data_IF_839159465738
#
_entry.id   IF_839159465738
#
_cell.length_a   1.000
_cell.length_b   1.000
_cell.length_c   1.000
_cell.angle_alpha   90.00
_cell.angle_beta   90.00
_cell.angle_gamma   90.00
#
_symmetry.space_group_name_H-M   'P 1'
#
loop_
_entity.id
_entity.type
_entity.pdbx_description
1 polymer ?
2 water ?
#
# COMPACT_ATOMS: atom_id res chain seq x y z
N UNK A 7 -10.35 -20.03 11.43
CA UNK A 7 -9.56 -18.93 10.86
C UNK A 7 -10.05 -17.60 11.44
N UNK A 8 -9.25 -16.93 12.30
CA UNK A 8 -9.63 -15.60 12.80
C UNK A 8 -9.74 -14.60 11.66
N UNK A 9 -10.54 -13.55 11.86
CA UNK A 9 -10.49 -12.39 10.99
C UNK A 9 -9.19 -11.63 11.25
N UNK A 10 -8.52 -11.24 10.16
CA UNK A 10 -7.27 -10.49 10.17
C UNK A 10 -7.55 -8.98 10.11
N UNK A 11 -7.52 -8.33 11.27
CA UNK A 11 -7.53 -6.86 11.31
C UNK A 11 -6.10 -6.32 11.31
N UNK A 12 -5.46 -6.43 10.15
CA UNK A 12 -4.08 -6.04 9.89
C UNK A 12 -4.05 -5.23 8.60
N UNK A 13 -2.93 -4.60 8.20
CA UNK A 13 -2.85 -3.91 6.91
C UNK A 13 -2.61 -4.83 5.71
N UNK A 14 -2.86 -6.14 5.89
CA UNK A 14 -2.58 -7.14 4.88
C UNK A 14 -1.24 -7.80 5.19
N UNK A 15 -1.08 -9.11 4.92
CA UNK A 15 -2.14 -9.96 4.38
C UNK A 15 -3.39 -9.97 5.28
N UNK A 16 -4.57 -10.05 4.65
CA UNK A 16 -5.82 -9.76 5.34
C UNK A 16 -6.88 -10.83 5.07
N UNK A 17 -8.09 -10.59 5.58
CA UNK A 17 -9.18 -11.52 5.32
C UNK A 17 -9.65 -11.32 3.88
N UNK A 18 -9.60 -12.38 3.08
CA UNK A 18 -10.05 -12.33 1.70
C UNK A 18 -11.42 -13.00 1.61
N UNK A 19 -12.20 -12.62 0.60
CA UNK A 19 -13.43 -13.32 0.31
C UNK A 19 -13.11 -14.75 -0.14
N UNK A 20 -14.12 -15.61 -0.17
CA UNK A 20 -13.85 -17.01 -0.52
C UNK A 20 -13.90 -17.18 -2.03
N UNK A 21 -14.68 -16.35 -2.73
CA UNK A 21 -14.53 -16.21 -4.16
C UNK A 21 -13.05 -16.06 -4.51
N UNK A 22 -12.36 -15.18 -3.77
CA UNK A 22 -10.97 -14.86 -4.05
C UNK A 22 -10.11 -16.12 -3.97
N UNK A 23 -10.26 -16.86 -2.87
CA UNK A 23 -9.53 -18.09 -2.58
C UNK A 23 -9.91 -19.20 -3.55
N UNK A 24 -11.19 -19.26 -3.95
CA UNK A 24 -11.70 -20.27 -4.88
C UNK A 24 -10.89 -20.21 -6.16
N UNK A 25 -10.66 -18.98 -6.64
CA UNK A 25 -9.96 -18.75 -7.90
C UNK A 25 -8.63 -19.51 -7.93
N UNK A 26 -8.01 -19.74 -6.77
CA UNK A 26 -6.72 -20.41 -6.71
C UNK A 26 -6.85 -21.93 -6.89
N UNK A 27 -8.09 -22.48 -6.93
CA UNK A 27 -8.25 -23.92 -7.07
C UNK A 27 -7.87 -24.41 -8.47
N UNK A 28 -7.37 -23.53 -9.34
CA UNK A 28 -7.03 -23.88 -10.72
C UNK A 28 -5.52 -23.73 -10.96
N UNK A 29 -4.92 -24.74 -11.59
CA UNK A 29 -3.56 -24.68 -12.09
C UNK A 29 -3.59 -24.10 -13.50
N UNK A 30 -2.72 -23.11 -13.76
CA UNK A 30 -2.55 -22.46 -15.05
C UNK A 30 -1.17 -22.77 -15.60
N UNK A 31 -1.07 -22.77 -16.93
CA UNK A 31 0.23 -22.82 -17.57
C UNK A 31 0.74 -21.41 -17.88
N UNK A 32 1.94 -21.10 -17.39
CA UNK A 32 2.56 -19.79 -17.61
C UNK A 32 2.76 -19.50 -19.10
N UNK A 33 3.00 -20.53 -19.91
CA UNK A 33 3.10 -20.31 -21.34
C UNK A 33 1.73 -20.23 -22.00
N UNK A 34 0.67 -20.62 -21.27
CA UNK A 34 -0.63 -20.83 -21.89
C UNK A 34 -1.37 -19.51 -22.13
N UNK A 35 -1.93 -19.40 -23.34
CA UNK A 35 -2.64 -18.22 -23.80
C UNK A 35 -3.76 -17.79 -22.85
N UNK A 36 -4.39 -18.76 -22.15
CA UNK A 36 -5.44 -18.46 -21.19
C UNK A 36 -4.86 -17.62 -20.05
N UNK A 37 -3.65 -18.00 -19.62
CA UNK A 37 -2.96 -17.29 -18.57
C UNK A 37 -2.44 -15.95 -19.09
N UNK A 38 -1.98 -15.93 -20.35
CA UNK A 38 -1.65 -14.68 -21.01
C UNK A 38 -2.87 -13.77 -21.05
N UNK A 39 -4.06 -14.34 -21.29
CA UNK A 39 -5.23 -13.49 -21.27
C UNK A 39 -5.46 -12.99 -19.84
N UNK A 40 -5.37 -13.91 -18.86
CA UNK A 40 -5.66 -13.57 -17.48
C UNK A 40 -4.76 -12.39 -17.07
N UNK A 41 -3.47 -12.50 -17.40
CA UNK A 41 -2.48 -11.49 -17.04
C UNK A 41 -2.89 -10.12 -17.61
N UNK A 42 -3.31 -10.11 -18.88
CA UNK A 42 -3.63 -8.87 -19.58
C UNK A 42 -4.88 -8.21 -18.99
N UNK A 43 -5.89 -8.99 -18.62
CA UNK A 43 -7.09 -8.42 -18.02
C UNK A 43 -6.74 -7.78 -16.68
N UNK A 44 -5.88 -8.46 -15.92
CA UNK A 44 -5.43 -7.92 -14.64
C UNK A 44 -4.73 -6.56 -14.84
N UNK A 45 -3.79 -6.51 -15.79
CA UNK A 45 -3.06 -5.27 -16.02
C UNK A 45 -4.01 -4.14 -16.41
N UNK A 46 -4.99 -4.44 -17.27
CA UNK A 46 -5.86 -3.40 -17.79
C UNK A 46 -6.87 -2.95 -16.74
N UNK A 47 -7.36 -3.90 -15.91
CA UNK A 47 -8.22 -3.52 -14.80
C UNK A 47 -7.48 -2.62 -13.82
N UNK A 48 -6.20 -2.95 -13.55
CA UNK A 48 -5.35 -2.17 -12.66
C UNK A 48 -5.11 -0.78 -13.25
N UNK A 49 -4.74 -0.75 -14.54
CA UNK A 49 -4.41 0.50 -15.20
C UNK A 49 -5.67 1.36 -15.27
N UNK A 50 -6.81 0.70 -15.34
CA UNK A 50 -8.10 1.37 -15.36
C UNK A 50 -8.27 2.14 -14.05
N UNK A 51 -7.98 1.50 -12.92
CA UNK A 51 -8.31 2.08 -11.61
C UNK A 51 -7.56 3.40 -11.40
N UNK A 52 -6.24 3.37 -11.58
CA UNK A 52 -5.33 4.49 -11.35
C UNK A 52 -5.55 5.60 -12.39
N UNK A 53 -6.31 5.30 -13.45
CA UNK A 53 -6.68 6.31 -14.43
C UNK A 53 -5.57 6.60 -15.45
N UNK A 54 -4.72 5.60 -15.72
CA UNK A 54 -3.51 5.75 -16.50
C UNK A 54 -3.61 5.18 -17.91
N UNK A 55 -4.83 5.03 -18.41
CA UNK A 55 -5.13 4.42 -19.71
C UNK A 55 -4.26 5.04 -20.81
N UNK A 56 -4.03 6.36 -20.76
CA UNK A 56 -3.35 7.03 -21.85
C UNK A 56 -1.84 7.19 -21.69
N UNK A 57 -1.33 7.24 -20.46
CA UNK A 57 -0.03 7.82 -20.17
C UNK A 57 0.91 6.83 -19.47
N UNK A 58 0.33 5.77 -18.90
CA UNK A 58 1.12 4.85 -18.08
C UNK A 58 0.88 3.44 -18.57
N UNK A 59 1.71 2.55 -18.04
CA UNK A 59 1.60 1.12 -18.29
C UNK A 59 1.78 0.38 -16.97
N UNK A 60 0.94 -0.64 -16.77
CA UNK A 60 0.96 -1.47 -15.57
C UNK A 60 1.93 -2.64 -15.76
N UNK A 61 3.11 -2.55 -15.12
CA UNK A 61 4.09 -3.61 -15.11
C UNK A 61 3.89 -4.44 -13.83
N UNK A 62 3.45 -5.72 -13.95
CA UNK A 62 3.31 -6.61 -12.81
C UNK A 62 4.64 -7.26 -12.47
N UNK A 63 4.80 -7.56 -11.18
CA UNK A 63 6.02 -8.14 -10.68
C UNK A 63 5.73 -9.15 -9.57
N UNK A 64 6.48 -10.26 -9.58
CA UNK A 64 6.52 -11.23 -8.51
C UNK A 64 6.96 -10.59 -7.19
N UNK A 65 6.47 -11.16 -6.09
CA UNK A 65 6.88 -10.81 -4.74
C UNK A 65 6.04 -9.69 -4.13
N UNK A 66 6.50 -9.16 -3.00
CA UNK A 66 5.76 -8.15 -2.27
C UNK A 66 5.84 -6.77 -2.95
N UNK A 67 5.20 -5.77 -2.34
CA UNK A 67 5.19 -4.43 -2.89
C UNK A 67 6.56 -3.76 -2.78
N UNK A 68 7.31 -4.10 -1.72
CA UNK A 68 8.66 -3.59 -1.53
C UNK A 68 9.53 -3.95 -2.72
N UNK A 69 9.35 -5.18 -3.25
CA UNK A 69 10.04 -5.66 -4.43
C UNK A 69 9.75 -4.72 -5.60
N UNK A 70 8.50 -4.27 -5.71
CA UNK A 70 8.13 -3.43 -6.83
C UNK A 70 8.53 -1.98 -6.57
N UNK A 71 8.64 -1.60 -5.29
CA UNK A 71 9.09 -0.25 -4.97
C UNK A 71 10.57 -0.12 -5.36
N UNK A 72 11.37 -1.08 -4.89
CA UNK A 72 12.75 -1.22 -5.33
C UNK A 72 12.82 -1.28 -6.86
N UNK A 73 11.96 -2.09 -7.47
CA UNK A 73 11.99 -2.24 -8.92
C UNK A 73 11.80 -0.88 -9.59
N UNK A 74 10.98 -0.01 -9.00
CA UNK A 74 10.67 1.26 -9.63
C UNK A 74 11.80 2.27 -9.40
N UNK A 75 12.34 2.31 -8.17
CA UNK A 75 13.51 3.11 -7.86
C UNK A 75 14.66 2.68 -8.77
N UNK A 76 14.76 1.37 -9.01
CA UNK A 76 15.87 0.80 -9.74
C UNK A 76 15.85 1.10 -11.22
N UNK A 77 14.65 1.16 -11.81
CA UNK A 77 14.52 1.13 -13.25
C UNK A 77 14.24 2.53 -13.79
N UNK A 78 13.74 3.42 -12.93
CA UNK A 78 13.27 4.72 -13.39
C UNK A 78 14.17 5.85 -12.91
N UNK A 79 14.75 5.70 -11.70
CA UNK A 79 15.66 6.70 -11.16
C UNK A 79 17.06 6.42 -11.70
N UNK A 80 17.64 7.35 -12.49
CA UNK A 80 18.88 7.07 -13.22
C UNK A 80 20.11 7.00 -12.32
N UNK A 81 21.27 6.78 -12.95
CA UNK A 81 22.54 6.76 -12.23
C UNK A 81 22.83 8.15 -11.67
N UNK A 82 22.48 9.19 -12.46
CA UNK A 82 22.86 10.58 -12.21
C UNK A 82 21.68 11.38 -11.64
N UNK A 83 20.88 10.73 -10.79
CA UNK A 83 19.68 11.34 -10.24
C UNK A 83 19.69 11.34 -8.71
N UNK A 84 19.21 12.44 -8.12
CA UNK A 84 19.07 12.56 -6.69
C UNK A 84 17.59 12.42 -6.35
N UNK A 85 17.30 11.70 -5.28
CA UNK A 85 15.92 11.54 -4.84
C UNK A 85 15.75 12.16 -3.46
N UNK A 86 14.69 12.96 -3.32
CA UNK A 86 14.19 13.34 -2.01
C UNK A 86 13.26 12.22 -1.52
N UNK A 87 13.58 11.66 -0.34
CA UNK A 87 12.70 10.70 0.32
C UNK A 87 12.01 11.38 1.50
N UNK A 88 10.67 11.37 1.47
CA UNK A 88 9.84 11.76 2.60
C UNK A 88 9.69 10.55 3.52
N UNK A 89 9.90 10.75 4.82
CA UNK A 89 10.03 9.63 5.76
C UNK A 89 9.34 9.94 7.09
N UNK A 90 8.02 9.75 7.15
CA UNK A 90 7.21 10.03 8.34
C UNK A 90 6.74 8.72 9.01
N UNK A 91 7.49 7.64 8.76
CA UNK A 91 7.11 6.32 9.23
C UNK A 91 7.97 5.24 8.61
N UNK A 92 7.62 3.98 8.93
CA UNK A 92 8.46 2.83 8.72
C UNK A 92 8.63 2.55 7.23
N UNK A 93 7.56 2.75 6.46
CA UNK A 93 7.57 2.56 5.01
C UNK A 93 8.55 3.56 4.40
N UNK A 94 8.51 4.79 4.91
CA UNK A 94 9.39 5.87 4.49
C UNK A 94 10.85 5.52 4.70
N UNK A 95 11.17 4.90 5.84
CA UNK A 95 12.52 4.46 6.15
C UNK A 95 13.01 3.46 5.10
N UNK A 96 12.13 2.52 4.70
CA UNK A 96 12.49 1.50 3.72
C UNK A 96 12.96 2.15 2.42
N UNK A 97 12.27 3.23 2.03
CA UNK A 97 12.62 3.99 0.84
C UNK A 97 14.06 4.48 0.94
N UNK A 98 14.47 4.85 2.17
CA UNK A 98 15.80 5.39 2.37
C UNK A 98 16.82 4.28 2.21
N UNK A 99 16.50 3.11 2.78
CA UNK A 99 17.38 1.96 2.75
C UNK A 99 17.57 1.47 1.31
N UNK A 100 16.55 1.69 0.47
CA UNK A 100 16.52 1.16 -0.89
C UNK A 100 17.41 2.00 -1.80
N UNK A 101 17.28 3.33 -1.68
CA UNK A 101 18.12 4.24 -2.45
C UNK A 101 19.58 4.04 -2.06
N UNK A 102 19.82 3.80 -0.77
CA UNK A 102 21.16 3.63 -0.27
C UNK A 102 21.75 2.35 -0.85
N UNK A 103 21.01 1.24 -0.72
CA UNK A 103 21.46 -0.07 -1.20
C UNK A 103 21.73 0.00 -2.71
N UNK A 104 20.91 0.78 -3.42
CA UNK A 104 21.08 0.88 -4.86
C UNK A 104 22.17 1.91 -5.14
N UNK A 105 22.84 2.37 -4.07
CA UNK A 105 23.64 3.59 -4.00
C UNK A 105 23.12 4.60 -5.03
N UNK A 106 21.94 5.14 -4.72
CA UNK A 106 21.35 6.21 -5.51
C UNK A 106 21.53 7.50 -4.72
N UNK A 107 22.14 8.56 -5.28
CA UNK A 107 22.29 9.82 -4.55
C UNK A 107 20.89 10.24 -4.10
N UNK A 108 20.73 10.48 -2.79
CA UNK A 108 19.41 10.74 -2.25
C UNK A 108 19.49 11.63 -1.02
N UNK A 109 18.32 12.15 -0.62
CA UNK A 109 18.18 13.09 0.49
C UNK A 109 16.83 12.88 1.17
N UNK A 110 16.80 13.10 2.49
CA UNK A 110 15.75 12.64 3.38
C UNK A 110 15.03 13.84 4.01
N UNK A 111 13.70 13.70 4.10
CA UNK A 111 12.82 14.63 4.80
C UNK A 111 12.02 13.84 5.84
N UNK A 112 12.50 13.87 7.08
CA UNK A 112 11.87 13.15 8.18
C UNK A 112 11.00 14.13 8.96
N UNK A 113 9.72 13.78 9.11
CA UNK A 113 8.75 14.74 9.58
C UNK A 113 7.98 14.16 10.76
N UNK A 114 8.54 13.14 11.41
CA UNK A 114 7.93 12.63 12.62
C UNK A 114 6.61 11.91 12.25
N UNK A 115 6.03 11.19 13.22
CA UNK A 115 5.09 10.12 12.90
C UNK A 115 3.63 10.56 13.05
N UNK A 116 3.42 11.68 13.74
CA UNK A 116 2.06 12.09 14.09
C UNK A 116 1.57 13.20 13.17
N UNK A 117 2.43 13.71 12.28
CA UNK A 117 2.09 14.85 11.45
C UNK A 117 2.37 14.54 9.97
N UNK A 118 1.51 15.00 9.03
CA UNK A 118 1.71 14.74 7.60
C UNK A 118 2.97 15.38 7.03
N UNK A 119 3.50 14.75 5.98
CA UNK A 119 4.45 15.41 5.08
C UNK A 119 3.70 16.53 4.36
N UNK A 120 4.25 17.74 4.43
CA UNK A 120 3.61 18.93 3.88
C UNK A 120 4.18 19.28 2.51
N UNK A 121 3.32 19.84 1.65
CA UNK A 121 3.71 20.42 0.38
C UNK A 121 4.71 21.55 0.60
N UNK A 122 4.60 22.22 1.75
CA UNK A 122 5.38 23.42 2.03
C UNK A 122 6.86 23.07 2.19
N UNK A 123 7.16 22.09 3.05
CA UNK A 123 8.56 21.76 3.32
C UNK A 123 9.19 21.03 2.14
N UNK A 124 8.35 20.40 1.31
CA UNK A 124 8.84 19.80 0.06
C UNK A 124 9.26 20.92 -0.88
N UNK A 125 8.52 22.04 -0.83
CA UNK A 125 8.81 23.17 -1.70
C UNK A 125 10.21 23.72 -1.41
N UNK A 126 10.52 23.99 -0.15
CA UNK A 126 11.78 24.69 0.14
C UNK A 126 12.97 23.87 -0.33
N UNK A 127 13.02 22.60 0.10
CA UNK A 127 14.18 21.76 -0.14
C UNK A 127 14.37 21.56 -1.64
N UNK A 128 13.27 21.55 -2.39
CA UNK A 128 13.36 21.44 -3.84
C UNK A 128 14.05 22.67 -4.41
N UNK A 129 13.58 23.86 -4.00
CA UNK A 129 14.10 25.14 -4.47
C UNK A 129 15.61 25.20 -4.26
N UNK A 130 16.08 24.68 -3.10
CA UNK A 130 17.49 24.65 -2.74
C UNK A 130 18.35 24.14 -3.90
N UNK A 131 18.20 22.87 -4.28
CA UNK A 131 19.15 22.24 -5.20
C UNK A 131 18.46 21.51 -6.34
N UNK A 132 18.56 21.99 -7.60
CA UNK A 132 17.90 21.36 -8.75
C UNK A 132 18.51 19.99 -9.05
N UNK A 133 19.54 19.65 -8.27
CA UNK A 133 20.17 18.34 -8.25
C UNK A 133 19.10 17.26 -8.20
N UNK A 134 18.23 17.34 -7.19
CA UNK A 134 17.20 16.35 -6.99
C UNK A 134 16.47 16.13 -8.32
N UNK A 135 16.27 14.85 -8.65
CA UNK A 135 15.61 14.44 -9.89
C UNK A 135 14.21 13.94 -9.58
N UNK A 136 14.05 13.30 -8.41
CA UNK A 136 12.87 12.52 -8.08
C UNK A 136 12.39 12.79 -6.65
N UNK A 137 11.09 12.65 -6.43
CA UNK A 137 10.58 12.68 -5.07
C UNK A 137 9.85 11.36 -4.81
N UNK A 138 10.08 10.79 -3.63
CA UNK A 138 9.45 9.54 -3.24
C UNK A 138 8.73 9.69 -1.89
N UNK A 139 7.51 9.13 -1.82
CA UNK A 139 6.77 9.14 -0.57
C UNK A 139 5.79 7.98 -0.49
N UNK A 140 5.34 7.75 0.74
CA UNK A 140 4.26 6.82 1.02
C UNK A 140 2.95 7.61 1.14
N UNK A 141 1.89 7.12 0.50
CA UNK A 141 0.57 7.74 0.53
C UNK A 141 -0.08 7.56 1.90
N UNK A 142 -0.09 6.32 2.41
CA UNK A 142 -0.59 6.01 3.74
C UNK A 142 0.53 5.30 4.49
N UNK A 143 1.01 5.90 5.59
CA UNK A 143 1.96 5.25 6.47
C UNK A 143 1.18 4.34 7.41
N UNK A 144 1.24 3.05 7.14
CA UNK A 144 0.50 2.04 7.87
C UNK A 144 1.02 1.91 9.29
N UNK A 145 2.20 2.49 9.56
CA UNK A 145 2.77 2.51 10.90
C UNK A 145 1.84 3.23 11.87
N UNK A 146 1.00 4.13 11.35
CA UNK A 146 0.10 4.92 12.16
C UNK A 146 -1.21 5.20 11.43
N UNK A 147 -1.23 4.95 10.11
CA UNK A 147 -2.42 5.17 9.30
C UNK A 147 -2.60 6.65 8.96
N UNK A 148 -1.52 7.42 9.09
CA UNK A 148 -1.50 8.79 8.62
C UNK A 148 -1.69 8.79 7.10
N UNK A 149 -2.55 9.70 6.62
CA UNK A 149 -2.67 9.94 5.19
C UNK A 149 -1.89 11.20 4.84
N UNK A 150 -0.90 11.03 3.97
CA UNK A 150 -0.14 12.11 3.39
C UNK A 150 -0.93 12.71 2.23
N UNK A 151 -0.89 14.05 2.03
CA UNK A 151 -1.70 14.71 0.99
C UNK A 151 -1.00 14.63 -0.37
N UNK A 152 -1.24 13.56 -1.13
CA UNK A 152 -0.39 13.31 -2.28
C UNK A 152 -0.67 14.29 -3.42
N UNK A 153 -1.95 14.69 -3.55
CA UNK A 153 -2.36 15.56 -4.63
C UNK A 153 -1.67 16.92 -4.47
N UNK A 154 -1.66 17.44 -3.24
CA UNK A 154 -0.96 18.67 -2.92
C UNK A 154 0.53 18.51 -3.19
N UNK A 155 1.09 17.35 -2.84
CA UNK A 155 2.53 17.13 -2.99
C UNK A 155 2.91 16.88 -4.46
N UNK A 156 2.02 16.26 -5.23
CA UNK A 156 2.30 15.94 -6.61
C UNK A 156 2.45 17.24 -7.41
N UNK A 157 1.47 18.13 -7.22
CA UNK A 157 1.37 19.41 -7.90
C UNK A 157 2.61 20.26 -7.61
N UNK A 158 3.13 20.16 -6.39
CA UNK A 158 4.26 20.99 -5.95
C UNK A 158 5.53 20.45 -6.59
N UNK A 159 5.56 19.12 -6.78
CA UNK A 159 6.68 18.40 -7.35
C UNK A 159 6.75 18.65 -8.86
N UNK A 160 5.58 18.58 -9.53
CA UNK A 160 5.47 18.80 -10.96
C UNK A 160 5.82 20.25 -11.29
N UNK A 161 5.45 21.16 -10.39
CA UNK A 161 5.64 22.59 -10.56
C UNK A 161 7.12 22.95 -10.61
N UNK A 162 7.99 21.94 -10.44
CA UNK A 162 9.43 22.13 -10.31
C UNK A 162 10.16 21.14 -11.21
N UNK A 163 9.41 20.49 -12.10
CA UNK A 163 9.98 19.59 -13.09
C UNK A 163 10.73 18.43 -12.47
N UNK A 164 10.48 18.18 -11.17
CA UNK A 164 10.94 16.98 -10.50
C UNK A 164 9.91 15.87 -10.72
N UNK A 165 10.25 14.62 -10.39
CA UNK A 165 9.39 13.50 -10.74
C UNK A 165 9.10 12.62 -9.52
N UNK A 166 7.81 12.23 -9.40
CA UNK A 166 7.18 11.63 -8.23
C UNK A 166 7.17 10.11 -8.36
N UNK A 167 7.59 9.45 -7.28
CA UNK A 167 7.45 8.02 -7.10
C UNK A 167 6.64 7.79 -5.83
N UNK A 168 5.45 7.21 -6.00
CA UNK A 168 4.44 7.09 -4.96
C UNK A 168 4.32 5.62 -4.57
N UNK A 169 4.59 5.33 -3.28
CA UNK A 169 4.23 4.04 -2.69
C UNK A 169 2.78 4.08 -2.20
N UNK A 170 1.88 3.44 -2.96
CA UNK A 170 0.46 3.39 -2.62
C UNK A 170 0.02 1.99 -2.18
N UNK A 171 0.91 1.27 -1.51
CA UNK A 171 0.61 -0.12 -1.22
C UNK A 171 -0.61 -0.22 -0.32
N UNK A 172 -0.66 0.59 0.74
CA UNK A 172 -1.71 0.44 1.72
C UNK A 172 -2.98 1.19 1.30
N UNK A 173 -2.90 2.02 0.26
CA UNK A 173 -3.99 2.93 -0.05
C UNK A 173 -4.62 2.65 -1.42
N UNK A 174 -3.85 2.08 -2.35
CA UNK A 174 -4.38 1.89 -3.69
C UNK A 174 -5.60 0.97 -3.68
N UNK A 175 -6.66 1.40 -4.38
CA UNK A 175 -7.93 0.70 -4.42
C UNK A 175 -9.01 1.36 -3.54
N UNK A 176 -8.57 2.13 -2.52
CA UNK A 176 -9.47 2.62 -1.48
C UNK A 176 -9.43 4.15 -1.37
N UNK A 177 -8.27 4.76 -1.62
CA UNK A 177 -8.24 6.20 -1.70
C UNK A 177 -8.11 6.61 -3.16
N UNK A 178 -8.93 7.59 -3.56
CA UNK A 178 -8.96 8.04 -4.94
C UNK A 178 -7.60 8.55 -5.39
N UNK A 179 -7.04 7.89 -6.40
CA UNK A 179 -5.90 8.41 -7.11
C UNK A 179 -6.23 8.38 -8.61
N UNK A 180 -6.19 9.56 -9.24
CA UNK A 180 -6.42 9.68 -10.66
C UNK A 180 -5.15 10.23 -11.31
N UNK A 181 -4.66 9.51 -12.34
CA UNK A 181 -3.36 9.76 -12.95
C UNK A 181 -3.30 11.12 -13.65
N UNK A 182 -4.41 11.55 -14.28
CA UNK A 182 -4.38 12.76 -15.08
C UNK A 182 -4.44 14.01 -14.19
N UNK A 183 -4.58 13.77 -12.87
CA UNK A 183 -4.86 14.83 -11.92
C UNK A 183 -3.78 14.82 -10.84
N UNK A 184 -3.10 13.68 -10.71
CA UNK A 184 -2.00 13.51 -9.80
C UNK A 184 -0.83 13.05 -10.65
N UNK A 185 0.04 13.98 -11.13
CA UNK A 185 1.18 13.61 -11.96
C UNK A 185 2.19 12.80 -11.17
N UNK A 186 2.58 11.65 -11.70
CA UNK A 186 3.59 10.79 -11.09
C UNK A 186 4.23 9.97 -12.21
N UNK A 187 5.48 9.54 -11.98
CA UNK A 187 6.16 8.65 -12.90
C UNK A 187 5.92 7.20 -12.50
N UNK A 188 5.66 6.97 -11.22
CA UNK A 188 5.49 5.62 -10.71
C UNK A 188 4.56 5.65 -9.49
N UNK A 189 3.47 4.88 -9.59
CA UNK A 189 2.72 4.47 -8.42
C UNK A 189 2.82 2.96 -8.31
N UNK A 190 3.22 2.50 -7.12
CA UNK A 190 3.36 1.09 -6.79
C UNK A 190 2.28 0.68 -5.80
N UNK A 191 1.63 -0.45 -6.10
CA UNK A 191 0.75 -1.13 -5.16
C UNK A 191 1.03 -2.63 -5.23
N UNK A 192 0.26 -3.41 -4.46
CA UNK A 192 0.40 -4.86 -4.41
C UNK A 192 -0.97 -5.55 -4.39
N UNK A 193 -0.98 -6.88 -4.32
CA UNK A 193 -2.18 -7.67 -4.55
C UNK A 193 -3.01 -7.86 -3.27
N UNK A 194 -2.35 -7.79 -2.11
CA UNK A 194 -2.92 -8.34 -0.88
C UNK A 194 -3.40 -7.28 0.09
N UNK A 195 -3.72 -6.08 -0.40
CA UNK A 195 -4.20 -5.00 0.47
C UNK A 195 -5.63 -4.58 0.12
N UNK A 196 -5.86 -3.28 -0.12
CA UNK A 196 -7.19 -2.74 -0.37
C UNK A 196 -7.93 -3.37 -1.56
N UNK A 197 -7.20 -3.99 -2.50
CA UNK A 197 -7.85 -4.68 -3.60
C UNK A 197 -8.45 -5.99 -3.10
N UNK A 198 -7.91 -6.50 -1.99
CA UNK A 198 -8.38 -7.72 -1.35
C UNK A 198 -7.96 -8.98 -2.09
N UNK A 199 -6.90 -8.89 -2.93
CA UNK A 199 -6.33 -10.12 -3.43
C UNK A 199 -5.57 -10.85 -2.33
N UNK A 200 -4.96 -11.98 -2.69
CA UNK A 200 -4.01 -12.60 -1.78
C UNK A 200 -2.67 -11.93 -2.04
N UNK A 201 -1.69 -12.01 -1.11
CA UNK A 201 -0.38 -11.39 -1.35
C UNK A 201 0.43 -12.29 -2.29
N UNK A 202 1.44 -11.70 -2.95
CA UNK A 202 2.33 -12.46 -3.81
C UNK A 202 2.64 -11.79 -5.14
N UNK A 203 2.06 -10.64 -5.43
CA UNK A 203 2.52 -9.95 -6.63
C UNK A 203 2.42 -8.44 -6.44
N UNK A 204 3.41 -7.74 -6.98
CA UNK A 204 3.41 -6.29 -6.97
C UNK A 204 3.07 -5.77 -8.36
N UNK A 205 2.85 -4.46 -8.47
CA UNK A 205 2.72 -3.84 -9.79
C UNK A 205 3.14 -2.38 -9.70
N UNK A 206 3.61 -1.85 -10.84
CA UNK A 206 4.03 -0.46 -10.91
C UNK A 206 3.30 0.19 -12.07
N UNK A 207 2.60 1.29 -11.80
CA UNK A 207 2.12 2.12 -12.88
C UNK A 207 3.23 3.11 -13.22
N UNK A 208 3.94 2.82 -14.32
CA UNK A 208 5.01 3.69 -14.76
C UNK A 208 4.57 4.45 -16.01
N UNK A 209 4.97 5.72 -16.07
CA UNK A 209 4.78 6.56 -17.24
C UNK A 209 5.38 5.86 -18.46
N UNK A 210 4.57 5.70 -19.52
CA UNK A 210 4.92 5.01 -20.76
C UNK A 210 6.29 5.43 -21.29
N UNK A 211 6.53 6.74 -21.36
CA UNK A 211 7.74 7.30 -21.96
C UNK A 211 8.95 7.22 -21.04
N UNK A 212 8.74 7.28 -19.71
CA UNK A 212 9.87 7.15 -18.79
C UNK A 212 10.45 5.73 -18.86
N UNK A 213 9.55 4.74 -18.80
CA UNK A 213 9.88 3.33 -18.76
C UNK A 213 10.58 2.90 -20.06
N UNK A 214 10.06 3.40 -21.20
CA UNK A 214 10.61 3.12 -22.52
C UNK A 214 12.05 3.61 -22.64
N UNK A 215 12.40 4.65 -21.87
CA UNK A 215 13.72 5.25 -21.94
C UNK A 215 14.64 4.68 -20.86
N UNK A 216 14.10 3.80 -20.01
CA UNK A 216 14.82 3.31 -18.85
C UNK A 216 15.67 2.07 -19.18
N UNK A 217 15.58 1.63 -20.44
CA UNK A 217 16.33 0.47 -20.90
C UNK A 217 17.74 0.52 -20.33
N UNK A 218 18.02 -0.46 -19.46
CA UNK A 218 19.37 -0.78 -18.99
C UNK A 218 19.68 -0.22 -17.61
N UNK A 219 18.80 0.67 -17.13
CA UNK A 219 18.98 1.42 -15.89
C UNK A 219 18.94 0.54 -14.66
N UNK A 220 18.08 -0.50 -14.66
CA UNK A 220 17.79 -1.25 -13.44
C UNK A 220 19.06 -1.92 -12.94
N UNK A 221 19.22 -1.93 -11.61
CA UNK A 221 20.31 -2.57 -10.89
C UNK A 221 20.11 -4.08 -10.78
N UNK A 222 18.98 -4.57 -11.30
CA UNK A 222 18.50 -5.92 -11.01
C UNK A 222 18.02 -6.54 -12.31
N UNK A 223 18.24 -7.85 -12.45
CA UNK A 223 17.58 -8.57 -13.53
C UNK A 223 16.11 -8.78 -13.15
N UNK A 224 15.89 -9.40 -12.00
CA UNK A 224 14.56 -9.87 -11.61
C UNK A 224 13.60 -8.70 -11.49
N UNK A 225 14.14 -7.53 -11.09
CA UNK A 225 13.29 -6.38 -10.81
C UNK A 225 13.39 -5.30 -11.89
N UNK A 226 13.75 -5.67 -13.12
CA UNK A 226 13.89 -4.73 -14.23
C UNK A 226 12.56 -4.61 -14.97
N UNK A 227 11.86 -3.51 -14.71
CA UNK A 227 10.51 -3.26 -15.18
C UNK A 227 10.51 -2.95 -16.67
N UNK A 228 11.64 -2.43 -17.16
CA UNK A 228 11.76 -2.18 -18.59
C UNK A 228 11.89 -3.52 -19.29
N UNK A 229 12.86 -4.34 -18.85
CA UNK A 229 13.03 -5.65 -19.47
C UNK A 229 11.75 -6.45 -19.34
N UNK A 230 11.09 -6.35 -18.17
CA UNK A 230 9.85 -7.06 -17.92
C UNK A 230 8.77 -6.59 -18.89
N UNK A 231 8.67 -5.26 -19.05
CA UNK A 231 7.63 -4.70 -19.90
C UNK A 231 7.86 -5.09 -21.36
N UNK A 232 9.11 -4.91 -21.82
CA UNK A 232 9.50 -5.16 -23.20
C UNK A 232 9.17 -6.61 -23.57
N UNK A 233 9.58 -7.54 -22.70
CA UNK A 233 9.33 -8.94 -22.97
C UNK A 233 7.83 -9.25 -22.95
N UNK A 234 7.07 -8.51 -22.16
CA UNK A 234 5.65 -8.83 -22.04
C UNK A 234 4.88 -8.18 -23.19
N UNK A 235 5.40 -7.06 -23.68
CA UNK A 235 4.98 -6.48 -24.94
C UNK A 235 5.11 -7.55 -26.03
N UNK A 236 6.34 -8.07 -26.19
CA UNK A 236 6.60 -9.02 -27.25
C UNK A 236 5.69 -10.25 -27.14
N UNK A 237 5.81 -11.00 -26.05
CA UNK A 237 5.31 -12.37 -25.99
C UNK A 237 4.00 -12.50 -25.22
N UNK A 238 3.60 -11.47 -24.46
CA UNK A 238 2.43 -11.55 -23.59
C UNK A 238 2.72 -12.40 -22.36
N UNK A 239 4.00 -12.74 -22.18
CA UNK A 239 4.42 -13.65 -21.12
C UNK A 239 5.35 -12.91 -20.16
N UNK A 240 5.38 -13.44 -18.93
CA UNK A 240 6.30 -13.07 -17.88
C UNK A 240 7.66 -13.66 -18.23
N UNK A 241 8.72 -12.93 -17.89
CA UNK A 241 10.08 -13.37 -18.14
C UNK A 241 10.31 -14.68 -17.37
N UNK A 242 9.92 -14.65 -16.10
CA UNK A 242 10.22 -15.70 -15.16
C UNK A 242 8.91 -16.27 -14.61
N UNK A 243 9.04 -17.33 -13.83
CA UNK A 243 7.88 -17.98 -13.24
C UNK A 243 6.93 -16.94 -12.63
N UNK A 244 5.69 -16.86 -13.14
CA UNK A 244 4.65 -16.05 -12.52
C UNK A 244 3.97 -16.86 -11.41
N UNK A 245 3.44 -16.22 -10.36
CA UNK A 245 2.64 -16.93 -9.36
C UNK A 245 1.19 -16.98 -9.86
N UNK A 246 0.94 -17.94 -10.76
CA UNK A 246 -0.33 -18.08 -11.47
C UNK A 246 -1.55 -17.93 -10.55
N UNK A 247 -1.60 -18.71 -9.45
CA UNK A 247 -2.73 -18.73 -8.52
C UNK A 247 -2.94 -17.35 -7.89
N UNK A 248 -1.85 -16.58 -7.70
CA UNK A 248 -1.95 -15.26 -7.12
C UNK A 248 -2.61 -14.31 -8.11
N UNK A 249 -2.21 -14.42 -9.38
CA UNK A 249 -2.76 -13.60 -10.44
C UNK A 249 -4.26 -13.90 -10.63
N UNK A 250 -4.64 -15.19 -10.57
CA UNK A 250 -6.05 -15.57 -10.71
C UNK A 250 -6.87 -14.98 -9.58
N UNK A 251 -6.40 -15.13 -8.34
CA UNK A 251 -7.05 -14.60 -7.15
C UNK A 251 -7.27 -13.10 -7.28
N UNK A 252 -6.20 -12.39 -7.67
CA UNK A 252 -6.27 -10.96 -7.90
C UNK A 252 -7.29 -10.64 -9.00
N UNK A 253 -7.34 -11.49 -10.03
CA UNK A 253 -8.30 -11.24 -11.09
C UNK A 253 -9.72 -11.30 -10.51
N UNK A 254 -9.97 -12.33 -9.71
CA UNK A 254 -11.27 -12.61 -9.10
C UNK A 254 -11.62 -11.53 -8.07
N UNK A 255 -10.61 -11.07 -7.32
CA UNK A 255 -10.81 -9.98 -6.38
C UNK A 255 -11.09 -8.69 -7.14
N UNK A 256 -10.43 -8.51 -8.29
CA UNK A 256 -10.75 -7.38 -9.15
C UNK A 256 -12.18 -7.50 -9.71
N UNK A 257 -12.62 -8.72 -10.00
CA UNK A 257 -14.01 -8.88 -10.41
C UNK A 257 -14.95 -8.33 -9.36
N UNK A 258 -14.72 -8.72 -8.09
CA UNK A 258 -15.62 -8.40 -7.00
C UNK A 258 -15.62 -6.89 -6.74
N UNK A 259 -14.44 -6.29 -6.83
CA UNK A 259 -14.25 -4.86 -6.65
C UNK A 259 -15.08 -4.10 -7.67
N UNK A 260 -15.11 -4.57 -8.93
CA UNK A 260 -15.89 -3.91 -9.96
C UNK A 260 -17.39 -4.07 -9.71
N UNK A 261 -17.84 -5.30 -9.40
CA UNK A 261 -19.22 -5.63 -9.06
C UNK A 261 -19.73 -4.79 -7.89
N UNK A 262 -18.93 -4.62 -6.84
CA UNK A 262 -19.39 -3.98 -5.62
C UNK A 262 -19.58 -2.46 -5.85
N UNK A 263 -18.96 -1.93 -6.91
CA UNK A 263 -19.08 -0.52 -7.27
C UNK A 263 -17.76 0.25 -7.27
N UNK A 264 -16.62 -0.42 -7.44
CA UNK A 264 -15.33 0.23 -7.64
C UNK A 264 -14.73 0.92 -6.41
N UNK A 265 -13.90 1.94 -6.67
CA UNK A 265 -13.23 2.70 -5.62
C UNK A 265 -14.22 3.29 -4.62
N UNK A 266 -15.28 4.01 -5.05
CA UNK A 266 -16.19 4.67 -4.12
C UNK A 266 -16.92 3.70 -3.20
N UNK A 267 -17.27 2.52 -3.75
CA UNK A 267 -17.93 1.47 -3.00
C UNK A 267 -16.98 0.89 -1.95
N UNK A 268 -15.71 0.64 -2.35
CA UNK A 268 -14.67 0.18 -1.45
C UNK A 268 -14.34 1.23 -0.39
N UNK A 269 -14.33 2.51 -0.79
CA UNK A 269 -14.02 3.59 0.14
C UNK A 269 -15.13 3.76 1.17
N UNK A 270 -16.39 3.58 0.75
CA UNK A 270 -17.52 3.82 1.62
C UNK A 270 -17.53 2.80 2.75
N UNK A 271 -17.33 1.52 2.39
CA UNK A 271 -17.27 0.42 3.33
C UNK A 271 -16.15 0.67 4.35
N UNK A 272 -14.95 1.05 3.88
CA UNK A 272 -13.80 1.19 4.76
C UNK A 272 -13.97 2.38 5.70
N UNK A 273 -14.46 3.51 5.16
CA UNK A 273 -14.79 4.69 5.95
C UNK A 273 -15.82 4.31 7.01
N UNK A 274 -16.76 3.45 6.64
CA UNK A 274 -17.76 3.04 7.59
C UNK A 274 -17.15 2.14 8.68
N UNK A 275 -16.31 1.18 8.29
CA UNK A 275 -15.58 0.33 9.21
C UNK A 275 -14.70 1.19 10.12
N UNK A 276 -14.04 2.17 9.53
CA UNK A 276 -13.19 3.02 10.31
C UNK A 276 -13.98 3.75 11.41
N UNK A 277 -15.18 4.21 11.09
CA UNK A 277 -16.02 4.90 12.07
C UNK A 277 -16.42 3.97 13.21
N UNK A 278 -17.07 2.85 12.86
CA UNK A 278 -17.48 1.88 13.86
C UNK A 278 -16.31 1.55 14.79
N UNK A 279 -15.10 1.42 14.23
CA UNK A 279 -13.92 1.09 15.01
C UNK A 279 -13.66 2.19 16.02
N UNK A 280 -13.36 3.42 15.53
CA UNK A 280 -13.19 4.58 16.39
C UNK A 280 -14.37 4.72 17.36
N UNK A 281 -15.60 4.56 16.87
CA UNK A 281 -16.78 4.71 17.70
C UNK A 281 -16.77 3.78 18.91
N UNK A 282 -16.56 2.48 18.64
CA UNK A 282 -16.67 1.47 19.67
C UNK A 282 -15.50 1.57 20.64
N UNK A 283 -14.30 1.81 20.08
CA UNK A 283 -13.09 1.87 20.88
C UNK A 283 -13.11 3.07 21.83
N UNK A 284 -13.58 4.23 21.34
CA UNK A 284 -13.79 5.38 22.21
C UNK A 284 -14.68 5.02 23.39
N UNK A 285 -15.76 4.27 23.11
CA UNK A 285 -16.73 3.82 24.11
C UNK A 285 -16.12 2.77 25.05
N UNK A 286 -14.91 2.30 24.74
CA UNK A 286 -14.22 1.43 25.69
C UNK A 286 -13.23 2.24 26.51
N UNK A 287 -12.98 3.48 26.09
CA UNK A 287 -11.98 4.32 26.74
C UNK A 287 -10.65 4.36 25.99
N UNK A 288 -10.69 4.00 24.70
CA UNK A 288 -9.49 4.05 23.86
C UNK A 288 -9.32 5.39 23.17
N UNK A 289 -8.07 5.83 23.10
CA UNK A 289 -7.72 7.01 22.33
C UNK A 289 -6.98 6.59 21.07
N UNK A 290 -7.44 7.11 19.92
CA UNK A 290 -6.68 7.01 18.68
C UNK A 290 -5.45 7.91 18.77
N UNK A 291 -4.38 7.52 18.08
CA UNK A 291 -3.15 8.31 18.08
C UNK A 291 -3.31 9.54 17.18
N UNK A 292 -4.17 9.42 16.16
CA UNK A 292 -4.43 10.49 15.21
C UNK A 292 -5.85 11.02 15.43
N UNK A 293 -6.09 12.34 15.32
CA UNK A 293 -7.47 12.87 15.32
C UNK A 293 -8.06 12.74 13.91
N UNK A 294 -9.40 12.76 13.83
CA UNK A 294 -10.13 12.33 12.64
C UNK A 294 -9.70 13.08 11.37
N UNK A 295 -9.21 14.31 11.54
CA UNK A 295 -8.89 15.20 10.42
C UNK A 295 -7.65 14.71 9.66
N UNK A 296 -6.96 13.68 10.15
CA UNK A 296 -5.78 13.19 9.45
C UNK A 296 -5.85 11.68 9.24
N UNK A 297 -6.91 11.04 9.77
CA UNK A 297 -6.99 9.60 9.87
C UNK A 297 -7.52 8.96 8.59
N UNK A 298 -6.64 8.18 7.95
CA UNK A 298 -7.00 7.36 6.80
C UNK A 298 -7.85 6.17 7.25
N UNK A 299 -8.94 5.82 6.53
CA UNK A 299 -9.73 4.64 6.88
C UNK A 299 -9.07 3.32 6.43
N UNK A 300 -7.81 3.15 6.84
CA UNK A 300 -7.02 1.97 6.48
C UNK A 300 -6.67 1.17 7.74
N UNK A 301 -6.01 1.83 8.71
CA UNK A 301 -5.61 1.23 9.97
C UNK A 301 -5.57 2.32 11.05
N UNK A 302 -6.03 1.94 12.26
CA UNK A 302 -6.08 2.84 13.39
C UNK A 302 -5.06 2.43 14.45
N UNK A 303 -4.15 3.35 14.79
CA UNK A 303 -3.26 3.22 15.92
C UNK A 303 -3.96 3.76 17.17
N UNK A 304 -3.84 3.02 18.28
CA UNK A 304 -4.49 3.33 19.54
C UNK A 304 -3.46 3.31 20.67
N UNK A 305 -3.55 4.28 21.59
CA UNK A 305 -2.66 4.31 22.74
C UNK A 305 -2.95 3.07 23.57
N UNK A 306 -1.86 2.40 23.96
CA UNK A 306 -1.93 1.25 24.85
C UNK A 306 -2.54 1.68 26.18
N UNK A 307 -3.28 0.80 26.89
CA UNK A 307 -3.79 1.15 28.23
C UNK A 307 -2.61 1.34 29.18
N UNK A 308 -2.70 2.36 30.03
CA UNK A 308 -1.64 2.72 30.95
C UNK A 308 -1.40 1.59 31.96
N UNK A 309 -2.38 0.70 32.13
CA UNK A 309 -2.42 -0.30 33.18
C UNK A 309 -1.17 -1.18 33.15
N UNK A 310 -0.39 -1.19 34.27
CA UNK A 310 0.87 -1.92 34.37
C UNK A 310 0.71 -3.43 34.16
N UNK A 311 -0.56 -3.86 34.07
CA UNK A 311 -0.93 -5.23 33.78
C UNK A 311 -0.88 -5.50 32.28
N UNK A 312 -1.09 -4.45 31.45
CA UNK A 312 -1.25 -4.59 30.02
C UNK A 312 -0.01 -5.22 29.38
N UNK A 313 -0.24 -6.34 28.67
CA UNK A 313 0.79 -6.95 27.86
C UNK A 313 0.18 -7.19 26.48
N UNK A 314 0.74 -6.54 25.45
CA UNK A 314 0.24 -6.73 24.12
C UNK A 314 0.19 -8.22 23.77
N UNK A 315 1.23 -8.97 24.13
CA UNK A 315 1.34 -10.35 23.65
C UNK A 315 0.20 -11.19 24.22
N UNK A 316 -0.22 -10.85 25.44
CA UNK A 316 -1.35 -11.46 26.13
C UNK A 316 -2.65 -11.03 25.47
N UNK A 317 -2.75 -9.71 25.28
CA UNK A 317 -3.95 -9.07 24.76
C UNK A 317 -4.24 -9.61 23.36
N UNK A 318 -3.17 -9.75 22.56
CA UNK A 318 -3.24 -10.28 21.21
C UNK A 318 -3.75 -11.73 21.25
N UNK A 319 -3.23 -12.52 22.20
CA UNK A 319 -3.50 -13.96 22.21
C UNK A 319 -4.98 -14.24 22.53
N UNK A 320 -5.54 -13.50 23.49
CA UNK A 320 -6.94 -13.71 23.88
C UNK A 320 -7.91 -13.27 22.78
N UNK A 321 -7.58 -12.19 22.07
CA UNK A 321 -8.42 -11.65 21.02
C UNK A 321 -8.40 -12.60 19.81
N UNK A 322 -7.24 -13.22 19.56
CA UNK A 322 -7.13 -14.26 18.55
C UNK A 322 -8.13 -15.39 18.82
N UNK A 323 -8.09 -15.94 20.06
CA UNK A 323 -9.01 -17.00 20.47
C UNK A 323 -10.47 -16.63 20.17
N UNK A 324 -10.80 -15.33 20.25
CA UNK A 324 -12.18 -14.91 20.05
C UNK A 324 -12.45 -14.57 18.59
N UNK A 325 -11.46 -14.79 17.71
CA UNK A 325 -11.72 -14.80 16.28
C UNK A 325 -11.27 -13.54 15.53
N UNK A 326 -10.22 -12.87 16.05
CA UNK A 326 -9.74 -11.60 15.52
C UNK A 326 -8.25 -11.44 15.79
N UNK A 327 -7.48 -11.21 14.70
CA UNK A 327 -6.05 -11.01 14.80
C UNK A 327 -5.77 -9.52 14.62
N UNK A 328 -5.21 -8.89 15.66
CA UNK A 328 -4.93 -7.45 15.63
C UNK A 328 -3.50 -7.26 15.15
N UNK A 329 -2.92 -6.10 15.44
CA UNK A 329 -1.57 -5.79 14.97
C UNK A 329 -0.77 -5.07 16.02
N UNK A 330 0.54 -5.39 16.20
CA UNK A 330 1.35 -4.73 17.21
C UNK A 330 1.61 -3.26 16.89
N UNK A 331 2.08 -2.51 17.89
CA UNK A 331 2.53 -1.14 17.70
C UNK A 331 3.87 -1.07 16.97
N UNK A 332 4.15 0.08 16.34
CA UNK A 332 5.38 0.25 15.57
C UNK A 332 6.02 1.60 15.89
N UNK A 333 5.80 2.09 17.11
CA UNK A 333 6.30 3.39 17.53
C UNK A 333 7.32 3.21 18.65
N UNK A 334 8.41 3.99 18.57
CA UNK A 334 9.53 3.80 19.47
C UNK A 334 9.26 4.52 20.79
N UNK A 335 8.35 5.50 20.77
CA UNK A 335 8.26 6.46 21.86
C UNK A 335 7.11 6.12 22.80
N UNK A 336 5.93 5.87 22.22
CA UNK A 336 4.77 5.55 23.05
C UNK A 336 4.19 4.20 22.64
N UNK A 337 3.79 3.44 23.66
CA UNK A 337 3.23 2.12 23.48
C UNK A 337 1.86 2.29 22.85
N UNK A 338 1.60 1.46 21.84
CA UNK A 338 0.37 1.51 21.06
C UNK A 338 0.09 0.11 20.54
N UNK A 339 -1.07 -0.06 19.90
CA UNK A 339 -1.36 -1.22 19.07
C UNK A 339 -2.25 -0.79 17.89
N UNK A 340 -2.43 -1.67 16.92
CA UNK A 340 -3.15 -1.24 15.72
C UNK A 340 -4.26 -2.21 15.36
N UNK A 341 -5.32 -1.63 14.79
CA UNK A 341 -6.48 -2.37 14.32
C UNK A 341 -6.78 -1.92 12.89
N UNK A 342 -6.72 -2.86 11.93
CA UNK A 342 -7.06 -2.54 10.56
C UNK A 342 -8.56 -2.45 10.40
N UNK A 343 -9.02 -1.82 9.32
CA UNK A 343 -10.46 -1.82 9.07
C UNK A 343 -10.71 -2.18 7.62
N UNK A 344 -9.73 -2.86 7.00
CA UNK A 344 -9.75 -3.19 5.58
C UNK A 344 -9.79 -4.71 5.38
N UNK A 345 -9.88 -5.11 4.10
CA UNK A 345 -10.17 -6.47 3.75
C UNK A 345 -11.66 -6.76 3.74
N UNK A 346 -11.99 -8.04 3.57
CA UNK A 346 -13.36 -8.48 3.40
C UNK A 346 -14.07 -8.58 4.74
N UNK A 347 -14.49 -7.40 5.23
CA UNK A 347 -14.99 -7.13 6.57
C UNK A 347 -15.94 -5.95 6.48
N UNK A 348 -17.04 -5.98 7.26
CA UNK A 348 -18.05 -4.93 7.24
C UNK A 348 -18.16 -4.32 8.63
N UNK A 349 -18.99 -3.28 8.73
CA UNK A 349 -19.20 -2.52 9.95
C UNK A 349 -19.50 -3.43 11.13
N UNK A 350 -20.19 -4.56 10.88
CA UNK A 350 -20.65 -5.44 11.94
C UNK A 350 -19.57 -6.40 12.41
N UNK A 351 -18.58 -6.75 11.56
CA UNK A 351 -17.45 -7.51 12.08
C UNK A 351 -16.59 -6.59 12.96
N UNK A 352 -16.62 -5.29 12.64
CA UNK A 352 -15.82 -4.33 13.39
C UNK A 352 -16.32 -4.30 14.83
N UNK A 353 -17.64 -4.23 15.00
CA UNK A 353 -18.19 -4.10 16.35
C UNK A 353 -18.04 -5.41 17.14
N UNK A 354 -18.13 -6.56 16.47
CA UNK A 354 -17.82 -7.82 17.15
C UNK A 354 -16.36 -7.84 17.60
N UNK A 355 -15.45 -7.34 16.77
CA UNK A 355 -14.04 -7.25 17.12
C UNK A 355 -13.84 -6.40 18.37
N UNK A 356 -14.55 -5.27 18.48
CA UNK A 356 -14.31 -4.35 19.57
C UNK A 356 -14.88 -4.97 20.84
N UNK A 357 -16.04 -5.60 20.70
CA UNK A 357 -16.68 -6.30 21.80
C UNK A 357 -15.77 -7.41 22.32
N UNK A 358 -15.12 -8.16 21.40
CA UNK A 358 -14.12 -9.14 21.80
C UNK A 358 -12.96 -8.47 22.53
N UNK A 359 -12.45 -7.36 21.97
CA UNK A 359 -11.36 -6.61 22.57
C UNK A 359 -11.74 -6.29 24.01
N UNK A 360 -12.97 -5.81 24.21
CA UNK A 360 -13.41 -5.41 25.53
C UNK A 360 -13.36 -6.59 26.50
N UNK A 361 -13.82 -7.76 26.03
CA UNK A 361 -13.88 -8.98 26.80
C UNK A 361 -12.47 -9.41 27.17
N UNK A 362 -11.58 -9.39 26.18
CA UNK A 362 -10.20 -9.81 26.42
C UNK A 362 -9.60 -8.98 27.56
N UNK A 363 -9.91 -7.68 27.60
CA UNK A 363 -9.29 -6.81 28.58
C UNK A 363 -9.84 -7.06 29.99
N UNK A 364 -11.13 -7.42 30.11
CA UNK A 364 -11.77 -7.58 31.41
C UNK A 364 -11.19 -8.78 32.17
N UNK A 365 -10.50 -9.67 31.45
CA UNK A 365 -9.58 -10.57 32.11
C UNK A 365 -8.13 -10.06 31.99
N UNK A 366 -7.68 -8.92 32.57
CA UNK A 366 -7.96 -8.18 33.80
C UNK A 366 -7.27 -6.79 33.72
N UNK A 367 -7.10 -6.20 32.54
CA UNK A 367 -6.55 -4.85 32.43
C UNK A 367 -7.66 -3.84 32.60
N UNK A 368 -7.45 -2.92 33.55
CA UNK A 368 -8.52 -2.08 34.05
C UNK A 368 -8.05 -0.62 34.05
#
# INVERSE_FOLDING_TARGET
MSTAERAPILLTPGPLTTSYRTRRAMMVDWGSWDSDFNELTASVCQRLLKIVGGEGSHTCVPLQGSGTFAVEAAIGTLVPRDGKVLVLINGAYGKRLAKICEVLQRPFSTLETEENVPTTAADVERLLAADPAISHVALIHCETSTGILNPLEAIAKVVERHGKRLIVDAMSSFGAIGIDARKVPFDALIAASGKCLEGVPGMGFVFARSAALEASAGNCHSLAMDLQDQHAYMRKTGQWRFTPPTHVVAALHEALSQYEEEGGLPARQRRYASNCETLLGEMARLGFRSFLPAEIQAPIIVTFHAPRDPRYRFADFYQRVREKGFILYPGKLTQVETFRVGCIGHVDAAEMRQAVAAIGEALRELEVLEI
#
